data_IF_490933221660
#
_entry.id   IF_490933221660
#
_cell.length_a   1.000
_cell.length_b   1.000
_cell.length_c   1.000
_cell.angle_alpha   90.00
_cell.angle_beta   90.00
_cell.angle_gamma   90.00
#
_symmetry.space_group_name_H-M   'P 1'
#
loop_
_entity.id
_entity.type
_entity.pdbx_description
1 polymer ?
#
# COMPACT_ATOMS: atom_id res chain seq x y z
N UNK A 1 0.79 13.03 8.95
CA UNK A 1 -0.06 11.99 8.20
C UNK A 1 0.17 10.65 8.26
N UNK A 2 -0.26 9.40 7.52
CA UNK A 2 -0.04 8.48 8.10
C UNK A 2 -0.15 7.83 6.92
N UNK A 3 0.96 6.68 6.86
CA UNK A 3 1.63 6.11 5.35
C UNK A 3 1.19 4.56 5.70
N UNK A 4 0.04 3.73 5.36
CA UNK A 4 0.39 2.43 5.09
C UNK A 4 0.35 1.59 3.49
N UNK A 5 1.46 0.61 4.49
CA UNK A 5 2.00 0.14 2.93
C UNK A 5 1.86 -1.26 2.95
N UNK A 6 0.75 -1.72 2.21
CA UNK A 6 0.53 -3.15 1.88
C UNK A 6 1.41 -3.63 1.20
N UNK A 7 2.33 -4.36 1.22
CA UNK A 7 3.20 -5.59 0.95
C UNK A 7 3.48 -6.74 1.96
N UNK A 8 3.84 -7.46 1.04
CA UNK A 8 4.70 -8.95 1.82
C UNK A 8 6.25 -9.08 1.15
N UNK A 9 6.72 -7.87 0.85
CA UNK A 9 7.96 -7.61 0.29
C UNK A 9 8.36 -6.83 1.36
N UNK A 10 9.12 -7.77 2.35
CA UNK A 10 10.14 -6.95 3.41
C UNK A 10 11.12 -5.45 2.52
N UNK A 11 11.57 -5.77 1.37
CA UNK A 11 12.72 -5.44 1.23
C UNK A 11 12.40 -3.93 0.11
N UNK A 12 10.80 -3.86 0.05
CA UNK A 12 10.00 -2.68 -0.35
C UNK A 12 9.16 -1.91 0.60
N UNK A 13 9.09 -2.60 1.97
CA UNK A 13 8.85 -1.53 3.32
C UNK A 13 9.93 -1.26 3.73
N UNK A 14 11.00 -1.91 3.78
CA UNK A 14 12.06 -1.41 4.28
C UNK A 14 12.47 -0.14 3.72
N UNK A 15 12.77 -0.21 2.31
CA UNK A 15 12.75 1.27 1.51
C UNK A 15 12.18 2.51 1.81
N UNK A 16 10.55 1.62 1.89
CA UNK A 16 9.25 3.05 2.17
C UNK A 16 9.61 3.72 3.34
N UNK A 17 10.31 2.55 4.30
CA UNK A 17 10.45 3.18 5.92
C UNK A 17 11.26 3.71 5.88
N UNK A 18 12.71 3.78 4.88
CA UNK A 18 13.80 4.54 4.97
C UNK A 18 13.69 6.11 4.87
N UNK A 19 12.75 6.14 3.78
CA UNK A 19 12.23 7.42 3.11
C UNK A 19 11.44 7.99 3.67
N UNK A 20 10.24 7.74 4.53
CA UNK A 20 9.19 8.15 5.15
C UNK A 20 8.87 8.24 6.64
N UNK A 21 10.02 7.20 7.48
CA UNK A 21 10.00 7.23 8.91
C UNK A 21 9.99 8.50 10.02
N UNK A 22 10.94 9.38 9.11
CA UNK A 22 10.94 10.94 10.10
C UNK A 22 9.77 11.39 9.25
N UNK A 23 8.88 11.43 8.73
CA UNK A 23 7.73 12.30 7.76
C UNK A 23 6.45 12.12 8.24
N UNK A 24 6.52 10.65 8.24
CA UNK A 24 4.77 10.36 8.85
C UNK A 24 5.11 8.92 9.29
N UNK A 25 3.96 8.13 10.11
CA UNK A 25 3.79 6.82 10.80
C UNK A 25 3.38 6.10 9.81
N UNK A 26 4.25 5.14 9.77
CA UNK A 26 4.29 3.92 8.96
C UNK A 26 3.62 3.33 9.60
N UNK A 27 2.74 2.37 8.82
CA UNK A 27 1.90 0.91 9.06
C UNK A 27 2.36 -0.28 8.15
N UNK A 28 3.05 -1.00 8.37
CA UNK A 28 3.12 -2.64 7.68
C UNK A 28 1.91 -3.37 8.00
N UNK A 29 1.61 -3.85 6.08
CA UNK A 29 0.05 -4.52 6.63
C UNK A 29 0.59 -5.10 5.52
N UNK A 30 0.59 -6.52 5.80
CA UNK A 30 0.72 -7.84 5.33
C UNK A 30 -0.51 -8.78 5.01
N UNK A 31 -1.35 -8.85 5.18
CA UNK A 31 -2.95 -9.43 5.12
C UNK A 31 -4.05 -8.36 4.89
N UNK A 32 -4.91 -8.94 3.95
CA UNK A 32 -6.13 -8.42 3.88
C UNK A 32 -6.72 -7.84 4.63
N UNK A 33 -7.06 -9.36 5.86
CA UNK A 33 -7.97 -8.14 7.30
C UNK A 33 -7.34 -6.90 8.03
N UNK A 34 -6.35 -7.29 8.15
CA UNK A 34 -5.81 -5.59 8.52
C UNK A 34 -6.00 -4.89 7.31
N UNK A 35 -5.40 -5.00 6.35
CA UNK A 35 -5.79 -3.78 5.37
C UNK A 35 -7.27 -3.37 4.98
N UNK A 36 -8.00 -4.33 5.43
CA UNK A 36 -9.78 -3.67 5.73
C UNK A 36 -9.66 -3.29 6.84
N UNK A 37 -9.23 -3.37 8.16
CA UNK A 37 -9.41 -2.69 9.38
C UNK A 37 -8.79 -1.54 9.02
N UNK A 38 -7.77 -1.33 8.57
CA UNK A 38 -6.83 0.13 8.61
C UNK A 38 -7.46 0.96 7.25
N UNK A 39 -8.44 0.82 6.21
CA UNK A 39 -9.26 1.30 5.49
C UNK A 39 -10.52 1.92 6.25
N UNK A 40 -10.96 0.92 7.05
CA UNK A 40 -11.72 1.12 7.85
C UNK A 40 -11.92 2.59 8.59
N UNK A 41 -10.97 2.34 9.39
CA UNK A 41 -10.48 3.26 10.33
C UNK A 41 -9.52 4.64 9.32
N UNK A 42 -9.49 4.68 8.07
CA UNK A 42 -8.76 5.66 7.46
C UNK A 42 -9.56 7.07 7.26
N UNK A 43 -8.53 8.15 7.64
CA UNK A 43 -9.14 9.46 8.13
C UNK A 43 -8.22 10.34 6.86
N UNK A 44 -8.81 11.35 6.56
CA UNK A 44 -7.86 12.47 5.68
C UNK A 44 -6.62 12.62 5.62
N UNK A 45 -5.87 12.11 6.44
CA UNK A 45 -4.55 11.91 6.59
C UNK A 45 -4.01 11.04 6.15
N UNK A 46 -4.71 9.65 5.61
CA UNK A 46 -4.05 8.43 5.47
C UNK A 46 -4.14 8.73 3.99
N UNK A 47 -2.78 7.65 3.76
CA UNK A 47 -2.44 7.55 2.32
C UNK A 47 -1.66 5.66 2.50
N UNK A 48 -2.30 4.87 1.34
CA UNK A 48 -2.17 3.68 1.43
C UNK A 48 -1.35 3.80 0.11
N UNK A 49 0.37 3.25 0.02
CA UNK A 49 1.11 2.52 -1.01
C UNK A 49 0.62 1.18 -1.00
N UNK A 50 0.42 0.46 -2.11
CA UNK A 50 -0.07 -0.66 -2.42
C UNK A 50 1.18 -1.39 -3.38
N UNK A 51 1.70 -2.71 -2.90
CA UNK A 51 2.36 -3.41 -3.95
C UNK A 51 2.05 -4.21 -4.95
N UNK A 52 1.60 -3.54 -6.18
CA UNK A 52 1.00 -4.55 -6.94
C UNK A 52 1.04 -5.71 -7.15
N UNK A 53 1.44 -6.78 -6.52
CA UNK A 53 2.46 -7.98 -6.82
C UNK A 53 1.84 -8.70 -5.38
N UNK A 54 1.19 -8.31 -4.29
CA UNK A 54 -0.18 -8.19 -3.34
C UNK A 54 -1.41 -8.00 -3.87
N UNK A 55 -1.06 -7.47 -4.97
CA UNK A 55 -2.90 -7.11 -5.52
C UNK A 55 -3.50 -8.49 -6.52
N UNK A 56 -2.40 -9.04 -7.09
CA UNK A 56 -2.65 -9.57 -8.71
C UNK A 56 -3.69 -11.08 -7.81
N UNK A 57 -3.23 -12.04 -7.13
CA UNK A 57 -4.40 -12.41 -6.43
C UNK A 57 -5.65 -12.33 -5.54
N UNK A 58 -5.66 -10.73 -5.16
CA UNK A 58 -6.47 -10.93 -4.15
C UNK A 58 -7.24 -10.46 -4.68
N UNK A 59 -8.97 -11.36 -3.91
CA UNK A 59 -10.33 -10.95 -4.51
C UNK A 59 -10.57 -9.53 -3.38
N UNK A 60 -9.67 -9.52 -1.88
CA UNK A 60 -9.82 -8.76 -0.85
C UNK A 60 -9.41 -7.00 -1.48
N UNK A 61 -8.56 -6.75 -2.39
CA UNK A 61 -8.18 -5.77 -3.16
C UNK A 61 -9.50 -5.03 -3.87
N UNK A 62 -10.07 -6.27 -4.96
CA UNK A 62 -11.58 -5.59 -5.73
C UNK A 62 -12.19 -4.92 -4.72
N UNK A 63 -12.54 -5.78 -3.34
CA UNK A 63 -14.04 -5.32 -2.84
C UNK A 63 -13.41 -4.18 -1.87
N UNK A 64 -12.30 -3.75 -1.45
CA UNK A 64 -11.42 -2.78 -0.67
C UNK A 64 -11.39 -1.44 -1.52
N UNK A 65 -11.49 -1.85 -2.99
CA UNK A 65 -11.63 -0.21 -3.96
C UNK A 65 -12.96 0.39 -3.80
N UNK A 66 -14.05 -0.58 -3.70
CA UNK A 66 -15.40 -0.48 -3.54
C UNK A 66 -15.64 0.89 -2.74
N UNK A 67 -15.18 0.16 -1.28
CA UNK A 67 -15.22 0.71 0.13
C UNK A 67 -14.76 1.93 0.13
N UNK A 68 -12.76 2.27 -0.56
CA UNK A 68 -12.33 3.05 0.06
C UNK A 68 -12.88 4.33 -0.32
N UNK A 69 -12.60 5.58 0.80
CA UNK A 69 -12.86 6.61 -0.07
C UNK A 69 -11.45 7.75 0.45
N UNK A 70 -10.27 7.49 0.66
CA UNK A 70 -9.04 7.75 0.90
C UNK A 70 -8.15 7.62 -0.48
N UNK A 71 -7.01 8.39 -0.35
CA UNK A 71 -5.98 8.14 -1.64
C UNK A 71 -5.31 6.62 -1.80
N UNK A 72 -5.35 6.02 -2.67
CA UNK A 72 -4.49 4.84 -2.90
C UNK A 72 -3.40 5.18 -4.16
N UNK A 73 -2.48 4.36 -3.74
CA UNK A 73 -0.92 4.71 -4.61
C UNK A 73 -1.04 2.50 -4.81
N UNK A 74 -0.75 2.41 -6.10
CA UNK A 74 -0.43 1.15 -6.12
C UNK A 74 1.07 1.61 -7.12
N UNK A 75 1.86 0.94 -6.29
CA UNK A 75 3.41 0.76 -7.16
C UNK A 75 3.23 -0.77 -7.68
N UNK A 76 3.86 -0.47 -9.04
CA UNK A 76 4.17 -1.70 -9.79
C UNK A 76 5.99 -1.72 -9.92
N UNK A 77 6.65 -2.53 -8.90
CA UNK A 77 7.92 -2.84 -8.54
C UNK A 77 8.53 -3.61 -10.11
N UNK A 78 7.84 -4.42 -10.74
CA UNK A 78 8.23 -5.05 -11.38
C UNK A 78 8.19 -4.48 -13.02
N UNK A 79 7.86 -3.18 -13.48
CA UNK A 79 7.71 -2.74 -14.08
C UNK A 79 9.00 -1.52 -14.62
N UNK A 80 9.86 -2.26 -14.91
CA UNK A 80 11.58 -1.90 -15.26
C UNK A 80 11.86 -1.85 -16.76
N UNK A 81 10.60 -2.42 -18.00
CA UNK A 81 10.86 -2.69 -19.22
C UNK A 81 9.89 -2.15 -20.55
N UNK A 82 9.59 -0.36 -19.59
CA UNK A 82 8.67 -0.03 -20.51
C UNK A 82 8.95 1.46 -21.22
N UNK A 83 10.26 1.78 -21.03
CA UNK A 83 10.94 3.01 -21.01
C UNK A 83 11.95 2.94 -21.85
N UNK A 84 12.45 1.82 -22.42
CA UNK A 84 13.15 1.25 -23.27
C UNK A 84 12.60 0.51 -24.83
N UNK A 85 11.90 1.15 -25.30
CA UNK A 85 11.32 0.50 -27.06
C UNK A 85 11.08 1.91 -27.78
#
# INVERSE_FOLDING_TARGET
>A
MELSVYTNNHFFFTYVSHLFNDKMKLTHIQDCHRFHEAIACATTRSVFLLDMNQIEDDTCFTRMMTETKVPIMIVNPDEKDTCCT
#
